data_IF_126556796977
#
_entry.id   IF_126556796977
#
_cell.length_a   1.000
_cell.length_b   1.000
_cell.length_c   1.000
_cell.angle_alpha   90.00
_cell.angle_beta   90.00
_cell.angle_gamma   90.00
#
_symmetry.space_group_name_H-M   'P 1'
#
loop_
_entity.id
_entity.type
_entity.pdbx_description
1 polymer ?
#
# COMPACT_ATOMS: atom_id res chain seq x y z
N UNK A 1 11.80 6.90 -17.49
CA UNK A 1 12.33 6.04 -17.87
C UNK A 1 11.46 4.61 -18.07
N UNK A 2 11.09 4.27 -17.68
CA UNK A 2 10.52 2.64 -17.84
C UNK A 2 9.19 3.02 -19.01
N UNK A 3 8.63 3.51 -19.20
CA UNK A 3 7.92 3.99 -20.23
C UNK A 3 8.01 4.12 -21.53
N UNK A 4 9.09 4.25 -21.96
CA UNK A 4 9.31 3.91 -23.06
C UNK A 4 10.01 2.72 -23.92
N UNK A 5 9.59 1.42 -23.12
CA UNK A 5 9.79 0.27 -23.40
C UNK A 5 8.20 -0.20 -23.40
N UNK A 6 7.76 -0.94 -24.72
CA UNK A 6 6.04 -1.65 -24.94
C UNK A 6 5.75 -2.43 -24.16
N UNK A 7 5.69 -2.09 -22.98
CA UNK A 7 5.38 -2.99 -21.93
C UNK A 7 4.43 -2.25 -21.01
N UNK A 8 3.62 -3.10 -20.39
CA UNK A 8 3.02 -2.82 -19.30
C UNK A 8 3.46 -2.61 -17.58
N UNK A 9 3.40 -1.34 -17.09
CA UNK A 9 3.77 -0.95 -15.62
C UNK A 9 2.63 -1.45 -14.68
N UNK A 10 3.38 -2.19 -13.81
CA UNK A 10 2.43 -2.82 -12.33
C UNK A 10 3.18 -1.69 -11.33
N UNK A 11 2.14 -0.87 -10.57
CA UNK A 11 2.96 -0.34 -9.26
C UNK A 11 2.77 -1.33 -7.94
N UNK A 12 3.72 -1.77 -7.60
CA UNK A 12 3.76 -2.66 -6.26
C UNK A 12 3.02 -1.87 -5.08
N UNK A 13 1.93 -2.61 -4.47
CA UNK A 13 0.91 -1.93 -3.55
C UNK A 13 1.43 -3.12 -2.44
N UNK A 14 2.41 -2.97 -1.27
CA UNK A 14 2.53 -3.46 0.19
C UNK A 14 1.50 -2.99 1.35
N UNK A 15 0.42 -4.10 1.53
CA UNK A 15 -0.66 -3.56 2.59
C UNK A 15 0.42 -3.76 4.44
N UNK A 16 0.48 -2.30 4.88
CA UNK A 16 0.77 -2.38 5.68
C UNK A 16 0.14 -2.33 7.07
N UNK A 17 -0.01 -3.53 7.97
CA UNK A 17 -0.74 -4.33 8.87
C UNK A 17 -0.59 -3.84 10.14
N UNK A 18 0.39 -2.78 10.84
CA UNK A 18 0.98 -2.62 11.71
C UNK A 18 1.99 -1.50 11.95
N UNK A 19 2.14 -0.71 12.74
CA UNK A 19 3.39 0.01 12.72
C UNK A 19 4.36 -0.77 12.80
N UNK A 20 4.50 -1.69 13.77
CA UNK A 20 5.87 -2.58 13.83
C UNK A 20 6.21 -3.22 12.90
N UNK A 21 5.52 -3.23 11.65
CA UNK A 21 5.65 -4.12 10.07
C UNK A 21 6.45 -2.63 9.72
N UNK A 22 5.75 -1.28 9.14
CA UNK A 22 6.41 -0.37 8.89
C UNK A 22 7.54 0.18 9.00
N UNK A 23 7.77 0.09 10.75
CA UNK A 23 9.46 0.52 11.20
C UNK A 23 10.31 -0.67 10.79
N UNK A 24 10.16 -2.10 11.05
CA UNK A 24 10.70 -3.05 10.46
C UNK A 24 11.25 -3.07 9.27
N UNK A 25 10.51 -2.74 8.08
CA UNK A 25 10.63 -2.81 6.80
C UNK A 25 11.26 -1.57 6.17
N UNK A 26 11.66 -0.48 7.04
CA UNK A 26 12.58 0.54 7.00
C UNK A 26 13.80 0.21 7.62
N UNK A 27 13.85 -0.28 8.51
CA UNK A 27 15.29 -1.00 9.45
C UNK A 27 15.63 -1.88 8.80
N UNK A 28 14.86 -2.65 7.83
CA UNK A 28 15.68 -4.42 7.52
C UNK A 28 15.11 -4.49 6.13
N UNK A 29 14.67 -4.00 5.19
CA UNK A 29 14.21 -4.22 3.85
C UNK A 29 14.91 -3.17 3.35
N UNK A 30 16.27 -3.68 2.29
CA UNK A 30 17.16 -2.23 1.29
C UNK A 30 15.86 -2.02 0.13
N UNK A 31 15.89 -0.88 0.12
CA UNK A 31 15.53 0.29 -1.00
C UNK A 31 13.61 0.15 -0.85
N UNK A 32 13.39 -0.34 0.55
CA UNK A 32 12.20 0.64 0.68
C UNK A 32 12.44 1.17 2.17
N UNK A 33 11.21 2.53 1.72
CA UNK A 33 11.01 3.63 3.10
C UNK A 33 9.42 3.51 2.51
N UNK A 34 9.32 3.57 4.10
CA UNK A 34 7.54 3.72 4.73
C UNK A 34 7.65 5.17 4.98
N UNK A 35 7.34 6.53 4.77
CA UNK A 35 7.67 7.71 4.72
C UNK A 35 6.82 7.73 6.31
N UNK A 36 7.09 8.70 7.35
CA UNK A 36 6.89 8.59 8.80
C UNK A 36 4.90 8.97 9.00
N UNK A 37 5.00 10.04 8.27
CA UNK A 37 3.44 9.80 7.87
C UNK A 37 2.22 9.00 8.25
N UNK A 38 2.70 7.65 7.32
CA UNK A 38 2.12 6.82 7.03
C UNK A 38 2.01 6.30 8.30
N UNK A 39 3.64 6.00 9.01
CA UNK A 39 3.57 5.96 10.03
C UNK A 39 2.62 5.83 11.82
N UNK A 40 2.33 7.18 11.56
CA UNK A 40 1.65 8.20 12.58
C UNK A 40 0.61 8.01 12.14
N UNK A 41 -0.24 8.00 10.89
CA UNK A 41 -1.27 7.40 10.15
C UNK A 41 -2.01 5.99 10.84
N UNK A 42 -0.77 5.16 10.51
CA UNK A 42 -1.32 3.84 11.46
C UNK A 42 -1.22 3.69 12.65
N UNK A 43 -0.55 4.43 13.12
CA UNK A 43 -0.94 4.87 15.14
C UNK A 43 -1.44 5.23 15.43
N UNK A 44 -2.26 6.16 14.42
CA UNK A 44 -3.54 6.70 15.13
C UNK A 44 -4.75 6.33 15.10
N UNK A 45 -4.31 5.20 13.90
CA UNK A 45 -5.60 4.59 14.33
C UNK A 45 -6.42 3.60 15.57
N UNK A 46 -5.20 3.37 16.65
CA UNK A 46 -5.43 2.86 17.27
C UNK A 46 -5.24 1.26 18.22
N UNK A 47 -5.32 0.54 18.92
CA UNK A 47 -5.01 -0.53 19.30
C UNK A 47 -6.19 -1.31 18.49
N UNK A 48 -5.48 -2.39 17.66
CA UNK A 48 -6.31 -3.23 16.87
C UNK A 48 -6.81 -3.14 15.54
N UNK A 49 -6.73 -1.31 15.23
CA UNK A 49 -7.09 -0.54 13.96
C UNK A 49 -6.17 -0.50 12.88
N UNK A 50 -4.93 -1.18 13.22
CA UNK A 50 -4.01 -0.97 12.56
C UNK A 50 -4.24 -1.01 10.91
N UNK A 51 -4.28 -2.88 10.88
CA UNK A 51 -5.03 -2.95 9.65
C UNK A 51 -6.17 -2.59 8.58
N UNK A 52 -7.20 -2.12 9.59
CA UNK A 52 -8.40 -1.26 8.98
C UNK A 52 -7.82 -0.14 8.52
N UNK A 53 -6.61 0.52 9.17
CA UNK A 53 -5.89 1.67 8.40
C UNK A 53 -5.00 1.75 7.26
N UNK A 54 -4.29 0.61 6.81
CA UNK A 54 -3.65 -0.07 6.35
C UNK A 54 -4.06 0.27 4.66
N UNK A 55 -5.26 -0.91 4.77
CA UNK A 55 -6.64 -1.16 4.10
C UNK A 55 -6.69 0.47 3.60
N UNK A 56 -7.17 0.95 4.26
CA UNK A 56 -7.55 2.55 4.14
C UNK A 56 -6.26 3.62 3.23
N UNK A 57 -5.28 3.29 3.56
CA UNK A 57 -3.87 3.79 2.91
C UNK A 57 -3.49 2.85 1.52
N UNK A 58 -3.98 1.71 1.88
CA UNK A 58 -3.48 1.05 0.12
C UNK A 58 -4.56 1.59 -0.62
N UNK A 59 -5.82 1.42 -0.29
CA UNK A 59 -6.95 1.90 -1.23
C UNK A 59 -6.89 3.20 -2.02
N UNK A 60 -6.57 4.43 -0.99
CA UNK A 60 -6.12 5.64 -1.46
C UNK A 60 -5.05 5.68 -2.40
N UNK A 61 -3.77 5.01 -2.08
CA UNK A 61 -2.65 4.87 -2.81
C UNK A 61 -3.18 4.55 -4.40
N UNK A 62 -4.37 3.40 -4.43
CA UNK A 62 -4.64 2.88 -5.67
C UNK A 62 -5.43 3.80 -6.51
N UNK A 63 -6.32 3.80 -5.82
CA UNK A 63 -6.78 5.26 -6.55
C UNK A 63 -6.15 6.32 -7.06
N UNK A 64 -5.56 6.78 -6.06
CA UNK A 64 -4.40 7.90 -6.53
C UNK A 64 -3.83 7.61 -8.29
N UNK A 65 -3.05 6.49 -8.20
CA UNK A 65 -2.53 6.04 -9.03
C UNK A 65 -3.67 5.88 -9.93
N UNK A 66 -4.99 5.21 -9.95
CA UNK A 66 -5.75 5.24 -11.37
C UNK A 66 -5.90 6.34 -11.35
N UNK A 67 -6.68 7.61 -10.61
CA UNK A 67 -7.15 8.76 -10.82
C UNK A 67 -5.93 9.51 -11.85
N UNK A 68 -4.85 9.23 -11.35
CA UNK A 68 -3.58 10.19 -12.07
C UNK A 68 -2.83 9.83 -13.31
N UNK A 69 -3.39 7.99 -13.78
CA UNK A 69 -3.19 7.06 -14.67
C UNK A 69 -1.61 7.17 -14.50
N UNK A 70 -1.19 6.96 -13.31
CA UNK A 70 0.42 6.45 -13.24
C UNK A 70 1.03 5.23 -13.63
N UNK A 71 0.40 4.01 -13.61
CA UNK A 71 0.66 2.59 -14.22
C UNK A 71 -0.51 2.27 -14.77
N UNK A 72 -0.31 1.21 -15.26
CA UNK A 72 -1.21 0.13 -16.12
C UNK A 72 -2.21 -0.66 -15.37
N UNK A 73 -1.87 -0.85 -14.08
CA UNK A 73 -2.32 -1.29 -12.79
C UNK A 73 -1.87 -1.50 -11.36
N UNK A 74 -2.00 -2.47 -11.05
CA UNK A 74 -1.36 -2.58 -9.09
C UNK A 74 -1.21 -4.26 -9.28
N UNK A 75 0.04 -4.25 -8.82
CA UNK A 75 0.21 -5.86 -7.80
C UNK A 75 0.40 -5.69 -6.42
N UNK A 76 -1.06 -6.14 -5.32
CA UNK A 76 -1.23 -6.02 -3.90
C UNK A 76 -0.59 -7.10 -3.85
N UNK A 77 0.21 -6.93 -2.94
CA UNK A 77 1.23 -7.70 -1.56
C UNK A 77 0.59 -7.61 -0.50
N UNK A 78 -0.43 -8.38 0.21
CA UNK A 78 -1.25 -8.45 1.22
C UNK A 78 -0.38 -9.57 2.32
N UNK A 79 0.79 -10.39 2.16
CA UNK A 79 1.48 -10.51 3.46
C UNK A 79 0.77 -11.02 4.35
N UNK A 80 -0.15 -12.87 4.04
CA UNK A 80 -0.92 -13.25 5.39
C UNK A 80 -1.88 -12.37 5.34
N UNK A 81 -2.31 -11.44 4.57
CA UNK A 81 -3.42 -11.51 4.92
C UNK A 81 -4.45 -11.14 3.68
N UNK A 82 -4.47 -12.19 2.42
CA UNK A 82 -4.97 -12.22 1.20
C UNK A 82 -6.59 -11.77 1.58
N UNK A 83 -7.30 -12.22 2.93
CA UNK A 83 -8.62 -12.31 2.64
C UNK A 83 -8.96 -10.78 2.44
N UNK A 84 -8.47 -9.80 3.26
CA UNK A 84 -8.58 -8.59 3.12
C UNK A 84 -8.42 -7.19 1.79
N UNK A 85 -8.31 -8.27 0.73
CA UNK A 85 -7.84 -7.72 -0.56
C UNK A 85 -9.35 -7.23 -1.27
N UNK A 86 -10.35 -7.93 -1.05
CA UNK A 86 -11.39 -7.32 -1.35
C UNK A 86 -11.67 -5.96 -0.68
N UNK A 87 -11.42 -5.22 0.70
CA UNK A 87 -11.74 -4.52 1.31
C UNK A 87 -10.67 -3.39 0.58
N UNK A 88 -9.40 -3.47 0.28
CA UNK A 88 -8.80 -2.59 -0.30
C UNK A 88 -9.38 -2.49 -1.45
N UNK A 89 -9.87 -2.84 -2.47
CA UNK A 89 -10.22 -2.55 -3.71
C UNK A 89 -11.00 -2.02 -3.29
N UNK A 90 -12.60 -2.85 -3.02
CA UNK A 90 -13.43 -1.45 -1.88
C UNK A 90 -12.77 0.26 -1.55
N UNK A 91 -12.20 0.08 -1.03
CA UNK A 91 -11.25 1.59 -0.52
C UNK A 91 -10.80 2.40 -1.53
N UNK A 92 -10.64 1.28 -2.55
CA UNK A 92 -9.80 2.09 -4.20
C UNK A 92 -10.64 2.57 -5.16
N UNK A 93 -12.11 2.42 -4.88
CA UNK A 93 -13.63 2.52 -5.35
C UNK A 93 -13.09 1.60 -7.12
N UNK A 94 -12.77 0.17 -6.80
CA UNK A 94 -12.81 -1.11 -7.99
C UNK A 94 -13.60 -1.94 -7.25
#
# INVERSE_FOLDING_TARGET
YARQFPVKILAGIILLTSVGMAKYMNANIPGIFVPQHLIDELASAGKGRALEKGIEIAGRMIATLKKEKLCDGVHIMAIGKEEVVLDILAAAGI
#
